data_IF_609751089371
#
_entry.id   IF_609751089371
#
_cell.length_a   1.000
_cell.length_b   1.000
_cell.length_c   1.000
_cell.angle_alpha   90.00
_cell.angle_beta   90.00
_cell.angle_gamma   90.00
#
_symmetry.space_group_name_H-M   'P 1'
#
loop_
_entity.id
_entity.type
_entity.pdbx_description
1 polymer ?
#
# COMPACT_ATOMS: atom_id res chain seq x y z
N UNK A 1 17.25 -5.75 25.57
CA UNK A 1 17.63 -4.06 24.73
C UNK A 1 18.99 -4.04 24.49
N UNK A 2 19.20 -3.52 23.03
CA UNK A 2 20.43 -3.43 22.76
C UNK A 2 20.78 -2.07 21.62
N UNK A 3 21.72 -1.71 21.96
CA UNK A 3 22.05 -0.70 21.05
C UNK A 3 23.33 -0.85 19.92
N UNK A 4 23.24 -0.09 18.40
CA UNK A 4 24.37 -0.65 17.44
C UNK A 4 24.80 1.20 16.83
N UNK A 5 25.61 1.33 16.57
CA UNK A 5 25.78 2.35 16.09
C UNK A 5 26.98 1.80 14.88
N UNK A 6 26.11 2.73 13.45
CA UNK A 6 26.47 2.44 12.39
C UNK A 6 27.05 3.49 11.70
N UNK A 7 27.80 3.47 10.79
CA UNK A 7 28.62 4.96 9.97
C UNK A 7 26.94 5.50 9.37
N UNK A 8 26.90 6.53 9.13
CA UNK A 8 25.74 7.09 8.38
C UNK A 8 26.02 6.31 6.80
N UNK A 9 24.54 5.83 6.93
CA UNK A 9 24.51 5.50 5.02
C UNK A 9 24.71 6.37 3.65
N UNK A 10 25.15 6.06 2.75
CA UNK A 10 25.37 7.10 1.80
C UNK A 10 24.49 7.42 1.14
N UNK A 11 22.71 6.99 1.42
CA UNK A 11 21.65 7.84 0.58
C UNK A 11 20.76 7.57 2.24
N UNK A 12 20.33 8.90 2.16
CA UNK A 12 19.50 9.13 3.26
C UNK A 12 18.01 9.88 2.49
N UNK A 13 17.00 9.13 2.51
CA UNK A 13 16.15 8.79 1.65
C UNK A 13 14.99 8.91 2.78
N UNK A 14 13.81 9.78 2.74
CA UNK A 14 12.55 9.80 3.48
C UNK A 14 11.43 9.63 2.23
N UNK A 15 10.53 9.13 2.32
CA UNK A 15 9.15 9.44 1.70
C UNK A 15 8.07 9.50 2.45
N UNK A 16 7.51 10.61 2.25
CA UNK A 16 6.21 10.65 2.75
C UNK A 16 4.71 10.85 1.76
N UNK A 17 4.28 10.01 2.41
CA UNK A 17 2.97 9.86 1.22
C UNK A 17 1.89 10.38 2.35
N UNK A 18 0.70 10.82 1.57
CA UNK A 18 -0.82 10.79 1.94
C UNK A 18 -1.84 10.43 0.69
N UNK A 19 -2.99 9.41 1.63
CA UNK A 19 -3.50 8.86 0.46
C UNK A 19 -4.84 9.73 -0.07
N UNK A 20 -4.65 9.92 -0.96
CA UNK A 20 -5.96 10.49 -1.86
C UNK A 20 -6.85 9.89 -3.31
N UNK A 21 -7.98 9.09 -2.58
CA UNK A 21 -9.08 8.45 -3.54
C UNK A 21 -10.07 8.58 -4.27
N UNK A 22 -10.17 8.85 -5.46
CA UNK A 22 -11.07 9.42 -6.59
C UNK A 22 -12.60 8.74 -6.39
N UNK A 23 -13.25 9.19 -5.70
CA UNK A 23 -14.79 8.55 -5.43
C UNK A 23 -15.71 9.18 -6.16
N UNK A 24 -16.87 8.56 -6.91
CA UNK A 24 -17.34 8.81 -7.91
C UNK A 24 -18.87 9.78 -6.88
N UNK A 25 -18.77 10.72 -6.05
CA UNK A 25 -19.60 11.65 -6.03
C UNK A 25 -20.64 11.25 -6.08
N UNK A 26 -21.63 11.62 -7.66
CA UNK A 26 -22.79 11.63 -7.75
C UNK A 26 -23.43 10.30 -8.61
N UNK A 27 -23.53 9.42 -7.64
CA UNK A 27 -24.50 7.89 -8.69
C UNK A 27 -25.10 7.27 -8.06
N UNK A 28 -25.59 7.95 -7.03
CA UNK A 28 -26.41 7.81 -6.03
C UNK A 28 -28.07 8.72 -6.12
N UNK A 29 -27.45 10.07 -6.22
CA UNK A 29 -28.45 11.16 -6.19
C UNK A 29 -29.25 10.99 -7.36
N UNK A 30 -28.21 11.53 -8.34
CA UNK A 30 -28.78 11.49 -9.71
C UNK A 30 -29.44 10.73 -10.50
N UNK A 31 -28.80 9.56 -10.26
CA UNK A 31 -29.49 8.16 -11.04
C UNK A 31 -30.72 7.47 -10.18
N UNK A 32 -30.96 7.91 -9.03
CA UNK A 32 -32.03 8.01 -8.60
C UNK A 32 -32.96 8.78 -9.42
N UNK A 33 -32.85 10.29 -9.49
CA UNK A 33 -33.66 10.94 -9.53
C UNK A 33 -33.75 10.65 -11.53
N UNK A 34 -32.99 10.10 -12.31
CA UNK A 34 -33.23 9.94 -13.43
C UNK A 34 -33.80 7.95 -13.42
N UNK A 35 -33.71 7.56 -13.01
CA UNK A 35 -34.36 6.28 -12.61
C UNK A 35 -36.32 6.65 -12.09
N UNK A 36 -36.32 7.64 -11.19
CA UNK A 36 -37.54 7.82 -10.97
C UNK A 36 -38.57 8.51 -12.06
N UNK A 37 -37.61 9.51 -12.43
CA UNK A 37 -38.21 10.77 -13.63
C UNK A 37 -38.54 9.85 -14.96
N UNK A 38 -37.76 8.44 -14.93
CA UNK A 38 -38.21 7.36 -16.24
C UNK A 38 -39.51 6.62 -16.08
N UNK A 39 -39.15 6.31 -14.41
CA UNK A 39 -40.57 5.59 -13.58
C UNK A 39 -41.84 6.32 -13.85
N UNK A 40 -41.70 7.71 -13.63
CA UNK A 40 -42.85 8.42 -13.71
C UNK A 40 -43.42 8.91 -14.85
N UNK A 41 -42.83 8.98 -15.73
CA UNK A 41 -42.93 9.25 -17.52
C UNK A 41 -43.92 8.11 -18.27
N UNK A 42 -43.59 7.36 -17.49
CA UNK A 42 -44.77 5.97 -17.52
C UNK A 42 -44.08 5.37 -19.68
N UNK A 43 -42.56 5.40 -19.63
CA UNK A 43 -42.03 4.84 -20.70
C UNK A 43 -42.07 3.39 -20.45
N UNK A 44 -43.61 3.10 -20.20
CA UNK A 44 -43.55 0.98 -20.61
C UNK A 44 -43.03 0.77 -22.18
N UNK A 45 -42.63 0.07 -22.03
CA UNK A 45 -41.56 -0.79 -22.80
C UNK A 45 -42.80 -1.54 -23.83
N UNK A 46 -43.92 -1.56 -23.29
CA UNK A 46 -45.24 -1.96 -24.00
C UNK A 46 -45.68 -1.33 -25.17
N UNK A 47 -45.47 -0.07 -24.90
CA UNK A 47 -45.66 0.68 -26.24
C UNK A 47 -44.53 0.69 -27.60
N UNK A 48 -43.52 0.87 -27.00
CA UNK A 48 -42.96 0.45 -28.13
C UNK A 48 -43.05 -0.89 -29.04
N UNK A 49 -43.36 -2.03 -28.21
CA UNK A 49 -43.43 -2.97 -28.25
C UNK A 49 -44.96 -3.48 -29.08
N UNK A 50 -45.78 -2.91 -29.43
CA UNK A 50 -47.00 -3.04 -29.81
C UNK A 50 -46.76 -1.68 -31.12
N UNK A 51 -46.65 -0.84 -31.16
CA UNK A 51 -45.97 0.15 -32.56
C UNK A 51 -45.09 -0.40 -32.97
N UNK A 52 -44.26 -1.64 -33.42
CA UNK A 52 -43.04 -2.25 -33.77
C UNK A 52 -44.33 -3.45 -34.09
N UNK A 53 -45.11 -4.45 -33.84
CA UNK A 53 -46.00 -5.13 -34.11
C UNK A 53 -46.67 -4.76 -35.34
N UNK A 54 -47.39 -3.58 -35.23
CA UNK A 54 -47.61 -2.60 -36.11
C UNK A 54 -47.09 -2.31 -37.03
N UNK A 55 -46.17 -2.02 -37.35
CA UNK A 55 -45.26 -1.83 -37.88
C UNK A 55 -44.31 -2.65 -38.58
N UNK A 56 -44.57 -3.69 -39.43
CA UNK A 56 -44.10 -5.22 -39.67
C UNK A 56 -42.38 -4.75 -40.09
N UNK A 57 -41.10 -5.31 -39.34
CA UNK A 57 -39.58 -5.44 -39.71
C UNK A 57 -39.92 -6.49 -39.06
N UNK A 58 -38.91 -8.22 -39.36
CA UNK A 58 -38.71 -8.82 -38.10
C UNK A 58 -36.99 -8.08 -37.29
N UNK A 59 -36.44 -6.95 -37.86
CA UNK A 59 -35.17 -6.84 -37.21
C UNK A 59 -35.29 -6.20 -35.95
N UNK A 60 -36.27 -5.13 -35.32
CA UNK A 60 -36.49 -3.98 -34.73
C UNK A 60 -37.20 -4.69 -33.60
N UNK A 61 -37.81 -5.98 -33.68
CA UNK A 61 -38.93 -6.89 -32.81
C UNK A 61 -37.21 -7.63 -31.99
N UNK A 62 -35.74 -8.22 -32.58
CA UNK A 62 -34.97 -9.03 -32.17
C UNK A 62 -34.17 -7.68 -31.39
N UNK A 63 -34.16 -6.55 -31.31
CA UNK A 63 -33.37 -5.88 -30.20
C UNK A 63 -34.20 -5.35 -29.14
N UNK A 64 -35.67 -4.91 -29.67
CA UNK A 64 -36.67 -4.61 -28.45
C UNK A 64 -36.59 -5.69 -27.57
N UNK A 65 -36.33 -7.06 -27.37
CA UNK A 65 -37.06 -8.36 -26.98
C UNK A 65 -35.68 -7.99 -26.30
N UNK A 66 -34.14 -8.20 -26.86
CA UNK A 66 -32.87 -8.15 -26.06
C UNK A 66 -33.20 -6.76 -24.88
N UNK A 67 -33.70 -5.81 -25.45
CA UNK A 67 -33.86 -4.77 -24.68
C UNK A 67 -34.26 -4.87 -23.49
N UNK A 68 -35.66 -5.46 -23.65
CA UNK A 68 -36.74 -5.88 -22.61
C UNK A 68 -36.49 -7.04 -22.00
N UNK A 69 -35.40 -8.36 -22.33
CA UNK A 69 -34.86 -9.38 -21.19
C UNK A 69 -33.87 -8.99 -20.60
N UNK A 70 -33.71 -8.11 -20.94
CA UNK A 70 -31.91 -7.13 -20.31
C UNK A 70 -32.91 -6.09 -19.19
N UNK A 71 -34.19 -5.92 -19.32
CA UNK A 71 -34.90 -4.92 -17.79
C UNK A 71 -35.27 -6.35 -17.54
N UNK A 72 -35.70 -7.41 -17.73
CA UNK A 72 -36.39 -7.95 -16.79
C UNK A 72 -35.95 -8.98 -15.95
N UNK A 73 -34.64 -9.07 -16.56
CA UNK A 73 -33.33 -10.46 -16.07
C UNK A 73 -32.57 -9.67 -14.59
N UNK A 74 -33.23 -8.76 -14.10
CA UNK A 74 -32.14 -7.80 -12.81
C UNK A 74 -30.78 -7.86 -12.70
N UNK A 75 -30.50 -8.04 -14.12
CA UNK A 75 -28.74 -7.50 -14.01
C UNK A 75 -29.00 -6.03 -13.95
N UNK A 76 -27.86 -5.99 -13.16
CA UNK A 76 -27.49 -4.75 -11.93
C UNK A 76 -28.10 -3.19 -12.68
N UNK A 77 -28.62 -2.27 -11.82
CA UNK A 77 -29.13 -1.40 -12.45
C UNK A 77 -28.01 -0.54 -13.23
N UNK A 78 -26.57 -0.87 -13.09
CA UNK A 78 -25.37 0.14 -13.88
C UNK A 78 -25.05 -0.56 -15.00
N UNK A 79 -25.44 -1.61 -15.77
CA UNK A 79 -25.54 -1.38 -17.20
C UNK A 79 -26.38 -1.06 -18.00
N UNK A 80 -27.95 -1.01 -17.68
CA UNK A 80 -28.71 -0.35 -18.57
C UNK A 80 -28.26 1.37 -19.01
N UNK A 81 -27.57 1.96 -17.72
CA UNK A 81 -27.50 3.27 -17.80
C UNK A 81 -26.05 3.33 -19.00
N UNK A 82 -25.47 2.53 -18.83
CA UNK A 82 -24.22 2.49 -19.96
C UNK A 82 -24.80 2.16 -20.96
N UNK A 83 -25.92 1.40 -21.77
CA UNK A 83 -26.34 0.52 -22.77
C UNK A 83 -27.16 2.19 -23.64
N UNK A 84 -27.79 2.16 -22.12
CA UNK A 84 -28.35 3.68 -22.93
C UNK A 84 -27.69 5.07 -23.61
N UNK A 85 -26.69 5.41 -22.81
CA UNK A 85 -25.91 6.60 -22.63
C UNK A 85 -25.00 6.76 -24.22
N UNK A 86 -24.80 4.98 -24.09
CA UNK A 86 -23.96 4.44 -25.54
C UNK A 86 -25.05 4.68 -27.19
N UNK A 87 -26.24 4.36 -26.57
CA UNK A 87 -27.17 4.59 -27.92
C UNK A 87 -27.26 5.46 -27.95
N UNK A 88 -27.47 6.43 -27.14
CA UNK A 88 -28.02 8.02 -27.12
C UNK A 88 -27.03 9.33 -27.14
N UNK A 89 -25.83 8.94 -27.19
CA UNK A 89 -24.66 9.89 -27.66
C UNK A 89 -24.50 10.47 -26.22
N UNK A 90 -25.10 10.13 -25.12
CA UNK A 90 -25.02 10.55 -23.59
C UNK A 90 -24.30 10.16 -23.14
N UNK A 91 -22.85 10.80 -22.74
CA UNK A 91 -22.05 10.55 -22.01
C UNK A 91 -22.17 11.36 -20.78
N UNK A 92 -22.12 10.96 -19.45
CA UNK A 92 -22.56 11.13 -18.06
C UNK A 92 -20.73 11.69 -18.04
N UNK A 93 -21.26 13.39 -17.57
CA UNK A 93 -20.00 13.44 -16.74
C UNK A 93 -19.50 13.14 -15.54
N UNK A 94 -19.14 12.25 -15.28
CA UNK A 94 -18.79 11.81 -13.92
C UNK A 94 -17.89 13.01 -13.26
N UNK A 95 -18.14 13.93 -12.55
CA UNK A 95 -17.42 14.54 -11.43
C UNK A 95 -16.67 13.46 -10.62
N UNK A 96 -15.37 13.43 -10.59
CA UNK A 96 -14.36 12.77 -9.81
C UNK A 96 -13.74 13.59 -9.50
N UNK A 97 -13.81 13.38 -7.57
CA UNK A 97 -13.06 14.60 -6.64
C UNK A 97 -12.41 13.81 -5.89
N UNK A 98 -11.49 13.77 -5.61
CA UNK A 98 -10.21 13.50 -4.77
C UNK A 98 -10.61 13.63 -3.46
N UNK A 99 -10.61 13.05 -2.81
CA UNK A 99 -11.42 12.26 -1.11
C UNK A 99 -9.85 12.22 -0.45
N UNK A 100 -9.88 12.98 0.67
CA UNK A 100 -8.40 12.54 1.59
C UNK A 100 -8.76 11.15 2.53
N UNK A 101 -8.15 9.88 2.14
CA UNK A 101 -7.84 8.51 2.63
C UNK A 101 -7.38 8.75 3.94
N UNK A 102 -6.69 9.50 4.50
CA UNK A 102 -5.92 9.73 5.28
C UNK A 102 -4.08 9.60 5.40
N UNK A 103 -3.47 10.13 6.08
CA UNK A 103 -1.54 9.92 6.09
C UNK A 103 -0.96 8.32 5.97
N UNK A 104 -0.62 8.21 5.28
CA UNK A 104 0.21 7.33 5.25
C UNK A 104 1.63 6.71 5.94
N UNK A 105 1.87 5.55 6.42
CA UNK A 105 3.43 5.57 7.40
C UNK A 105 4.77 5.84 6.68
N UNK A 106 4.75 6.62 7.17
CA UNK A 106 6.64 6.92 6.88
C UNK A 106 7.30 5.70 6.51
N UNK A 107 8.22 5.61 5.52
CA UNK A 107 9.35 4.10 5.82
C UNK A 107 10.80 4.80 5.49
N UNK A 108 11.56 4.24 5.93
CA UNK A 108 13.13 4.81 5.81
C UNK A 108 13.53 3.27 5.43
N UNK A 109 14.48 3.74 4.49
CA UNK A 109 15.79 2.47 3.49
C UNK A 109 17.06 3.00 4.00
N UNK A 110 18.32 2.07 5.13
CA UNK A 110 18.92 2.51 4.95
C UNK A 110 19.60 1.00 3.93
N UNK A 111 20.60 1.21 3.28
CA UNK A 111 22.00 0.41 2.61
C UNK A 111 22.80 0.37 3.23
N UNK A 112 23.60 -0.60 3.95
CA UNK A 112 24.90 -0.82 4.62
C UNK A 112 25.74 -1.73 4.24
N UNK A 113 26.95 -1.22 3.16
CA UNK A 113 28.20 -2.48 3.00
C UNK A 113 29.26 -2.56 3.92
N UNK A 114 29.66 -3.76 4.51
CA UNK A 114 30.93 -4.13 4.89
C UNK A 114 31.52 -5.06 4.66
N UNK A 115 33.09 -4.22 4.63
CA UNK A 115 34.24 -5.08 4.39
C UNK A 115 35.19 -5.34 5.60
N UNK A 116 34.89 -6.66 6.07
CA UNK A 116 35.70 -7.13 7.43
C UNK A 116 37.00 -7.48 7.08
N UNK A 117 38.02 -6.89 7.74
CA UNK A 117 39.43 -7.14 7.30
C UNK A 117 40.14 -8.04 8.66
N UNK A 118 39.30 -8.32 9.53
CA UNK A 118 40.12 -9.30 10.74
C UNK A 118 38.83 -10.08 11.02
N UNK A 119 38.58 -11.37 11.81
CA UNK A 119 37.69 -12.25 12.82
C UNK A 119 36.86 -11.46 13.23
N UNK A 120 37.63 -10.70 14.13
CA UNK A 120 36.95 -9.53 15.11
C UNK A 120 35.65 -8.63 14.66
N UNK A 121 36.07 -8.04 13.13
CA UNK A 121 35.59 -6.91 12.45
C UNK A 121 34.25 -8.14 11.80
N UNK A 122 34.45 -9.46 11.25
CA UNK A 122 33.37 -10.20 10.91
C UNK A 122 32.53 -10.86 12.05
N UNK A 123 32.98 -11.13 13.20
CA UNK A 123 32.14 -10.99 14.13
C UNK A 123 31.19 -10.31 14.63
N UNK A 124 32.06 -9.35 14.40
CA UNK A 124 30.85 -7.62 15.03
C UNK A 124 29.81 -7.54 13.66
N UNK A 125 30.24 -7.53 13.06
CA UNK A 125 28.89 -7.83 11.39
C UNK A 125 27.96 -8.65 12.00
N UNK A 126 28.20 -9.55 12.46
CA UNK A 126 27.26 -11.15 12.51
C UNK A 126 26.35 -10.78 13.73
N UNK A 127 27.10 -10.53 14.80
CA UNK A 127 26.13 -10.01 15.68
C UNK A 127 25.23 -8.49 15.68
N UNK A 128 25.43 -7.80 14.84
CA UNK A 128 24.72 -6.85 14.08
C UNK A 128 23.67 -7.00 13.72
N UNK A 129 23.98 -8.01 12.33
CA UNK A 129 23.04 -8.88 11.59
C UNK A 129 21.68 -9.72 12.38
N UNK A 130 22.95 -10.40 13.36
CA UNK A 130 21.80 -10.90 14.62
C UNK A 130 21.14 -10.12 15.07
N UNK A 131 21.03 -9.46 15.88
CA UNK A 131 20.18 -8.31 16.05
C UNK A 131 19.49 -7.81 15.85
N UNK A 132 19.44 -7.44 14.70
CA UNK A 132 18.62 -6.81 13.68
C UNK A 132 17.24 -8.28 13.48
N UNK A 133 17.97 -9.04 13.10
CA UNK A 133 17.40 -10.35 12.81
C UNK A 133 16.48 -11.04 13.82
N UNK A 134 17.12 -10.72 15.22
CA UNK A 134 16.51 -11.26 16.46
C UNK A 134 15.24 -10.05 16.81
N UNK A 135 15.41 -8.88 16.96
CA UNK A 135 14.67 -7.80 17.28
C UNK A 135 13.25 -7.58 17.11
N UNK A 136 13.48 -7.81 15.12
CA UNK A 136 12.59 -7.95 14.01
C UNK A 136 11.35 -8.72 14.45
N UNK A 137 12.16 -9.97 14.58
CA UNK A 137 11.22 -11.47 15.04
C UNK A 137 10.10 -11.43 16.40
N UNK A 138 9.03 -11.73 16.54
CA UNK A 138 8.48 -12.21 17.41
C UNK A 138 8.90 -12.71 18.43
N UNK A 139 8.70 -12.35 19.85
CA UNK A 139 8.58 -13.64 20.83
C UNK A 139 7.67 -14.37 21.04
N UNK A 140 8.16 -15.61 21.69
CA UNK A 140 7.65 -16.81 22.24
C UNK A 140 7.40 -17.16 23.41
N UNK A 141 6.93 -16.31 24.39
CA UNK A 141 6.68 -17.18 25.49
C UNK A 141 5.80 -17.97 25.90
N UNK A 142 6.81 -18.92 26.35
CA UNK A 142 6.41 -20.69 26.70
C UNK A 142 6.06 -20.51 28.22
N UNK A 143 5.79 -19.52 29.10
CA UNK A 143 5.17 -19.12 30.35
C UNK A 143 4.06 -18.55 30.53
N UNK A 144 3.89 -17.86 29.89
CA UNK A 144 2.20 -17.29 29.27
C UNK A 144 0.92 -18.08 29.52
N UNK A 145 -0.21 -17.77 29.94
CA UNK A 145 -1.32 -18.64 29.75
C UNK A 145 -2.09 -18.89 28.58
N UNK A 146 -1.51 -18.40 27.91
CA UNK A 146 -2.06 -18.92 25.92
C UNK A 146 -0.75 -20.03 25.60
N UNK A 147 -0.07 -20.28 26.55
CA UNK A 147 0.71 -21.71 25.65
C UNK A 147 1.41 -21.86 24.31
N UNK A 148 1.67 -20.54 24.22
CA UNK A 148 2.67 -20.18 22.72
C UNK A 148 1.61 -20.37 21.51
N UNK A 149 0.19 -20.16 21.59
CA UNK A 149 -0.52 -20.04 21.11
C UNK A 149 -0.94 -18.52 20.25
N UNK A 150 -0.29 -17.27 20.87
CA UNK A 150 0.31 -16.00 20.66
C UNK A 150 1.27 -15.65 20.83
N UNK A 151 1.90 -14.86 19.79
CA UNK A 151 3.12 -14.19 20.00
C UNK A 151 3.05 -13.34 20.86
N UNK A 152 4.41 -12.94 21.23
CA UNK A 152 4.59 -11.18 21.81
C UNK A 152 5.21 -10.43 20.16
N UNK A 153 4.64 -8.76 21.02
CA UNK A 153 5.01 -7.47 20.28
C UNK A 153 6.56 -7.67 19.43
N UNK A 154 7.35 -8.05 18.47
CA UNK A 154 8.95 -7.69 18.11
C UNK A 154 9.00 -6.27 18.70
N UNK A 155 10.53 -6.19 18.95
CA UNK A 155 11.10 -5.02 19.22
C UNK A 155 10.80 -3.79 18.34
N UNK A 156 10.67 -2.48 18.97
CA UNK A 156 10.96 -1.19 18.50
C UNK A 156 12.20 -0.81 18.45
N UNK A 157 12.15 -0.36 17.25
CA UNK A 157 13.71 0.49 17.04
C UNK A 157 13.48 2.49 17.45
N UNK A 158 14.64 3.01 17.68
CA UNK A 158 14.51 4.17 18.01
C UNK A 158 15.61 4.74 16.90
N UNK A 159 16.01 5.44 16.21
CA UNK A 159 16.55 5.71 15.26
C UNK A 159 17.02 7.34 15.16
N UNK A 160 18.79 7.32 15.78
CA UNK A 160 18.90 8.58 15.63
C UNK A 160 20.23 9.33 14.28
N UNK A 161 20.30 9.71 13.91
CA UNK A 161 21.18 10.39 13.37
C UNK A 161 22.43 11.07 14.18
N UNK A 162 23.62 10.79 13.91
CA UNK A 162 24.44 11.45 14.42
C UNK A 162 25.71 11.60 14.33
N UNK A 163 26.19 12.95 14.78
CA UNK A 163 26.80 13.67 14.09
C UNK A 163 28.07 13.64 15.69
N UNK A 164 29.34 14.51 14.68
CA UNK A 164 30.86 14.29 16.12
C UNK A 164 30.31 14.88 17.07
N UNK A 165 29.65 15.83 16.93
CA UNK A 165 29.21 17.27 18.37
C UNK A 165 27.44 16.53 19.52
N UNK A 166 26.46 15.26 18.78
CA UNK A 166 25.65 14.65 19.26
C UNK A 166 24.93 14.54 17.94
N UNK A 167 23.39 14.59 18.46
CA UNK A 167 22.52 13.99 17.83
C UNK A 167 22.05 15.07 16.48
N UNK A 168 22.00 14.74 15.45
CA UNK A 168 22.11 15.95 14.39
C UNK A 168 20.81 16.39 13.94
N UNK A 169 20.49 17.90 14.14
CA UNK A 169 19.53 18.48 14.06
C UNK A 169 18.73 18.77 12.56
N UNK A 170 19.94 18.70 11.75
CA UNK A 170 19.28 19.66 10.56
C UNK A 170 18.54 18.07 9.27
N UNK A 171 18.65 17.29 10.11
CA UNK A 171 18.08 16.01 9.25
C UNK A 171 16.33 15.89 10.75
N UNK A 172 15.67 14.85 9.38
CA UNK A 172 14.40 14.52 10.43
C UNK A 172 14.57 14.12 11.38
N UNK A 173 13.35 14.00 12.18
CA UNK A 173 13.67 13.01 13.74
C UNK A 173 12.64 11.65 13.25
N UNK A 174 13.20 11.23 13.66
CA UNK A 174 12.29 9.68 13.53
C UNK A 174 11.62 9.14 14.70
N UNK A 175 10.39 8.92 14.85
CA UNK A 175 9.80 8.35 15.41
C UNK A 175 9.94 6.92 15.82
N UNK A 176 8.96 6.46 16.38
CA UNK A 176 9.62 4.67 17.05
C UNK A 176 8.93 3.85 15.89
N UNK A 177 9.93 2.71 15.46
CA UNK A 177 9.89 2.32 14.11
C UNK A 177 10.06 0.94 14.26
N UNK A 178 8.84 -0.02 13.40
CA UNK A 178 8.96 -1.19 13.42
C UNK A 178 10.22 -1.85 12.36
N UNK A 179 11.05 -2.76 11.98
CA UNK A 179 11.78 -3.08 11.03
C UNK A 179 10.83 -4.13 9.99
N UNK A 180 10.66 -3.77 9.05
CA UNK A 180 9.40 -4.50 8.15
C UNK A 180 10.33 -5.35 7.53
N UNK A 181 11.69 -5.07 6.79
CA UNK A 181 12.30 -5.90 6.21
C UNK A 181 14.06 -5.59 6.61
N UNK A 182 14.64 -6.82 6.36
CA UNK A 182 16.37 -6.70 6.63
C UNK A 182 16.92 -7.83 5.79
N UNK A 183 17.56 -7.64 4.58
CA UNK A 183 17.73 -8.33 3.71
C UNK A 183 19.37 -8.36 3.79
N UNK A 184 19.82 -9.46 3.57
CA UNK A 184 21.10 -9.67 4.21
C UNK A 184 22.01 -10.68 2.62
N UNK A 185 22.68 -10.03 2.05
CA UNK A 185 23.49 -10.17 0.94
C UNK A 185 25.12 -10.24 1.43
N UNK A 186 25.49 -11.85 1.25
CA UNK A 186 27.13 -12.60 1.50
C UNK A 186 28.10 -12.46 0.43
N UNK A 187 26.95 -11.77 -0.57
CA UNK A 187 27.73 -11.88 -1.73
C UNK A 187 27.95 -10.48 -2.52
N UNK A 188 27.90 -9.71 -2.21
CA UNK A 188 27.14 -8.28 -2.66
C UNK A 188 28.15 -7.41 -4.26
N UNK A 189 29.05 -8.54 -4.40
CA UNK A 189 30.35 -7.71 -5.63
C UNK A 189 29.98 -8.87 -6.92
N UNK A 190 29.08 -9.79 -6.56
CA UNK A 190 28.98 -10.90 -7.35
C UNK A 190 30.29 -11.57 -7.76
N UNK A 191 30.02 -12.98 -8.58
CA UNK A 191 30.60 -13.70 -8.51
C UNK A 191 30.56 -14.79 -7.95
N UNK A 192 32.05 -15.63 -7.81
CA UNK A 192 32.05 -17.08 -7.08
C UNK A 192 32.20 -16.85 -5.67
N UNK A 193 31.47 -17.35 -4.53
CA UNK A 193 31.68 -17.17 -2.98
C UNK A 193 32.80 -17.33 -2.48
N UNK A 194 33.27 -16.16 -1.99
CA UNK A 194 35.00 -16.17 -0.80
C UNK A 194 34.51 -16.16 -0.13
N UNK A 195 35.21 -17.17 0.76
CA UNK A 195 35.53 -16.68 2.22
C UNK A 195 36.97 -16.37 2.68
N UNK A 196 37.15 -16.13 4.37
CA UNK A 196 38.34 -16.60 4.70
C UNK A 196 38.72 -18.18 5.21
N UNK A 197 39.57 -17.75 5.85
CA UNK A 197 40.21 -19.34 5.70
C UNK A 197 39.32 -20.03 6.95
N UNK A 198 37.91 -19.24 7.72
CA UNK A 198 37.42 -19.37 8.56
C UNK A 198 35.88 -20.03 8.10
N UNK A 199 35.59 -19.91 6.54
CA UNK A 199 34.72 -20.04 5.90
C UNK A 199 33.92 -19.00 5.95
N UNK A 200 33.89 -17.99 7.00
CA UNK A 200 33.38 -16.40 6.70
C UNK A 200 33.26 -15.59 5.40
N UNK A 201 32.18 -15.13 4.98
CA UNK A 201 32.03 -14.52 3.96
C UNK A 201 33.09 -13.43 3.69
N UNK A 202 33.26 -12.52 3.10
CA UNK A 202 34.55 -11.50 2.92
C UNK A 202 33.80 -10.16 2.36
N UNK A 203 32.41 -10.22 2.46
CA UNK A 203 31.65 -9.06 2.41
C UNK A 203 30.36 -9.17 2.50
N UNK A 204 29.64 -8.20 3.09
CA UNK A 204 28.01 -8.61 3.42
C UNK A 204 27.42 -6.30 2.84
N UNK A 205 25.91 -7.10 2.61
CA UNK A 205 25.19 -5.83 2.02
C UNK A 205 24.07 -5.93 3.02
N UNK A 206 23.62 -5.67 3.80
CA UNK A 206 22.47 -5.57 4.64
C UNK A 206 21.72 -4.04 4.17
N UNK A 207 20.24 -4.54 3.51
CA UNK A 207 19.93 -3.30 3.63
C UNK A 207 18.69 -3.78 4.16
N UNK A 208 18.08 -2.66 5.05
CA UNK A 208 17.12 -2.47 5.99
C UNK A 208 16.09 -1.63 5.70
N UNK A 209 14.15 -1.68 5.59
CA UNK A 209 13.30 -1.02 5.40
C UNK A 209 12.51 -0.70 7.31
N UNK A 210 12.31 0.49 7.72
CA UNK A 210 11.78 0.48 8.76
C UNK A 210 10.42 1.58 8.25
N UNK A 211 9.57 0.99 8.68
CA UNK A 211 8.47 1.87 9.03
C UNK A 211 7.75 2.30 10.51
N UNK A 212 7.56 3.49 10.34
CA UNK A 212 7.15 4.50 11.37
C UNK A 212 6.18 3.67 11.89
N UNK A 213 5.48 3.69 13.91
CA UNK A 213 4.46 3.14 14.22
C UNK A 213 3.33 3.92 14.19
N UNK A 214 3.75 5.30 14.19
CA UNK A 214 2.62 6.50 14.29
C UNK A 214 2.43 7.11 13.17
N UNK A 215 1.41 7.81 12.76
CA UNK A 215 1.07 9.03 11.84
C UNK A 215 1.75 10.14 11.86
N UNK A 216 2.16 10.85 10.81
CA UNK A 216 2.79 11.76 10.64
C UNK A 216 1.32 13.23 10.64
N UNK A 217 1.63 14.06 11.75
CA UNK A 217 0.67 14.99 12.03
C UNK A 217 1.23 16.04 11.75
N UNK A 218 0.69 17.46 11.33
CA UNK A 218 0.85 18.75 11.07
C UNK A 218 2.07 18.87 12.46
N UNK A 219 1.07 18.65 13.33
CA UNK A 219 1.99 18.81 14.93
C UNK A 219 3.50 18.77 15.05
N UNK A 220 3.21 16.88 14.66
CA UNK A 220 4.73 16.46 14.66
C UNK A 220 5.17 16.71 13.33
N UNK A 221 5.58 17.13 12.12
CA UNK A 221 5.95 17.21 10.98
C UNK A 221 6.57 19.34 11.81
N UNK A 222 6.00 20.00 12.31
CA UNK A 222 6.30 21.14 13.46
C UNK A 222 7.22 20.83 14.30
N UNK A 223 7.06 19.75 15.19
CA UNK A 223 8.65 19.64 15.93
C UNK A 223 9.70 18.87 15.26
N UNK A 224 9.81 18.81 13.66
CA UNK A 224 10.80 18.50 13.43
C UNK A 224 10.85 16.45 12.95
N UNK A 225 9.84 16.09 13.45
CA UNK A 225 9.73 14.91 12.56
C UNK A 225 9.88 14.59 10.95
#
# INVERSE_FOLDING_TARGET
SGAIALYMPPGIKVSYSAGWGADDTNVSGDVAQAITSVKEKGLTGLELVNEARRHGSGIVAHQAKQFLSALTEGAGMGDWMKLLGKGWGMAINNHKEMFYEGPGFREFTYSFKFWPRNDDETKRIQDIIMMFKYHMHPGRDKQAWHKGRMFDYPSEFEIHYLHRTGINTSLNKISRCALKNCAVDYTPEGGNFKTFEDHTPVSYKVDLTFAELEYMTKDKIKDGF
#
